data_IF_110384890506
#
_entry.id   IF_110384890506
#
_cell.length_a   1.000
_cell.length_b   1.000
_cell.length_c   1.000
_cell.angle_alpha   90.00
_cell.angle_beta   90.00
_cell.angle_gamma   90.00
#
_symmetry.space_group_name_H-M   'P 1'
#
loop_
_entity.id
_entity.type
_entity.pdbx_description
1 polymer ?
#
# COMPACT_ATOMS: atom_id res chain seq x y z
N UNK A 1 -15.28 7.23 7.93
CA UNK A 1 -14.13 6.58 8.22
C UNK A 1 -13.14 7.15 7.96
N UNK A 2 -11.81 7.33 8.49
CA UNK A 2 -10.72 8.08 8.54
C UNK A 2 -9.80 7.58 7.37
N UNK A 3 -8.98 7.97 6.63
CA UNK A 3 -8.32 8.50 5.26
C UNK A 3 -7.74 6.37 5.31
N UNK A 4 -7.02 6.74 5.94
CA UNK A 4 -6.20 5.21 6.80
C UNK A 4 -6.90 4.09 6.64
N UNK A 5 -7.99 4.26 7.50
CA UNK A 5 -8.82 3.15 7.82
C UNK A 5 -9.27 2.32 6.13
N UNK A 6 -9.43 3.48 5.19
CA UNK A 6 -9.71 3.32 3.78
C UNK A 6 -8.55 2.21 2.79
N UNK A 7 -7.68 2.88 3.53
CA UNK A 7 -6.09 2.12 2.86
C UNK A 7 -6.34 0.49 3.59
N UNK A 8 -6.28 0.90 4.82
CA UNK A 8 -5.66 -0.53 5.44
C UNK A 8 -6.91 -1.42 5.30
N UNK A 9 -8.05 -1.49 5.15
CA UNK A 9 -9.10 -1.87 4.57
C UNK A 9 -9.02 -2.72 3.10
N UNK A 10 -8.30 -2.02 2.33
CA UNK A 10 -8.13 -2.23 1.16
C UNK A 10 -7.00 -2.95 0.83
N UNK A 11 -5.70 -2.58 1.40
CA UNK A 11 -5.00 -3.47 1.65
C UNK A 11 -5.03 -5.25 2.30
N UNK A 12 -6.10 -5.52 3.39
CA UNK A 12 -6.11 -6.59 3.92
C UNK A 12 -7.50 -7.13 2.97
N UNK A 13 -8.02 -6.46 2.31
CA UNK A 13 -8.91 -7.10 1.40
C UNK A 13 -7.98 -8.02 0.19
N UNK A 14 -7.15 -6.90 -0.38
CA UNK A 14 -6.12 -7.54 -1.28
C UNK A 14 -5.86 -9.13 -0.86
N UNK A 15 -4.94 -8.60 0.37
CA UNK A 15 -3.96 -9.24 1.04
C UNK A 15 -4.82 -11.06 1.48
N UNK A 16 -5.94 -10.70 2.10
CA UNK A 16 -6.67 -12.21 3.11
C UNK A 16 -7.51 -12.70 2.17
N UNK A 17 -7.79 -12.31 0.94
CA UNK A 17 -9.04 -12.57 -0.12
C UNK A 17 -8.84 -12.97 -1.39
N UNK A 18 -8.69 -13.98 -1.96
CA UNK A 18 -8.43 -14.51 -3.11
C UNK A 18 -9.63 -14.96 -3.45
N UNK A 19 -9.97 -14.56 -5.60
CA UNK A 19 -11.20 -15.55 -6.05
C UNK A 19 -10.53 -17.02 -6.22
N UNK A 20 -11.66 -17.46 -6.47
CA UNK A 20 -11.53 -18.67 -6.97
C UNK A 20 -10.26 -18.45 -8.75
N UNK A 21 -10.09 -19.29 -9.27
CA UNK A 21 -9.09 -19.24 -10.08
C UNK A 21 -9.79 -19.10 -11.84
N UNK A 22 -11.07 -19.52 -11.33
CA UNK A 22 -12.17 -19.50 -12.84
C UNK A 22 -12.88 -18.19 -12.89
N UNK A 23 -12.43 -17.43 -11.62
CA UNK A 23 -13.84 -16.18 -11.40
C UNK A 23 -12.91 -15.01 -11.39
N UNK A 24 -13.83 -13.90 -11.79
CA UNK A 24 -13.34 -12.41 -11.71
C UNK A 24 -13.21 -12.03 -10.18
N UNK A 25 -12.20 -11.70 -9.87
CA UNK A 25 -11.36 -11.42 -8.72
C UNK A 25 -12.12 -10.03 -8.48
N UNK A 26 -13.12 -9.85 -7.54
CA UNK A 26 -13.69 -8.71 -7.31
C UNK A 26 -13.04 -7.76 -5.64
N UNK A 27 -12.11 -9.05 -5.22
CA UNK A 27 -11.52 -9.08 -3.83
C UNK A 27 -10.66 -7.73 -4.58
N UNK A 28 -9.69 -8.10 -5.55
CA UNK A 28 -8.82 -7.71 -5.56
C UNK A 28 -9.05 -5.96 -6.79
N UNK A 29 -10.11 -5.93 -6.96
CA UNK A 29 -10.70 -4.71 -7.45
C UNK A 29 -11.48 -3.83 -6.43
N UNK A 30 -12.06 -4.07 -5.53
CA UNK A 30 -13.13 -3.86 -4.45
C UNK A 30 -11.40 -3.39 -3.29
N UNK A 31 -10.55 -4.29 -3.29
CA UNK A 31 -9.64 -3.66 -2.17
C UNK A 31 -9.05 -2.65 -2.75
N UNK A 32 -8.62 -2.51 -3.94
CA UNK A 32 -7.54 -1.23 -4.72
C UNK A 32 -8.66 -0.14 -4.95
N UNK A 33 -9.72 -0.28 -5.24
CA UNK A 33 -10.52 0.81 -4.96
C UNK A 33 -11.07 1.75 -3.51
N UNK A 34 -10.83 0.57 -2.54
CA UNK A 34 -10.64 1.30 -1.34
C UNK A 34 -9.81 1.89 -0.93
N UNK A 35 -8.21 1.48 -1.68
CA UNK A 35 -6.96 2.26 -1.29
C UNK A 35 -7.14 3.55 -1.65
N UNK A 36 -7.91 3.62 -2.91
CA UNK A 36 -7.72 4.71 -3.84
C UNK A 36 -8.40 5.85 -3.39
N UNK A 37 -9.88 5.22 -2.10
CA UNK A 37 -10.97 5.62 -1.60
C UNK A 37 -10.19 6.70 -0.86
N UNK A 38 -9.18 5.54 0.07
CA UNK A 38 -8.42 6.41 1.49
C UNK A 38 -7.54 6.88 0.52
N UNK A 39 -6.81 7.19 -0.32
CA UNK A 39 -5.78 8.10 -0.73
C UNK A 39 -6.48 9.66 -1.05
N UNK A 40 -7.49 9.33 -2.02
CA UNK A 40 -8.45 10.80 -2.01
C UNK A 40 -9.01 11.19 -0.70
N UNK A 41 -9.06 10.96 0.14
CA UNK A 41 -9.26 11.38 1.18
C UNK A 41 -8.08 11.93 1.98
N UNK A 42 -7.59 11.41 2.06
CA UNK A 42 -5.84 11.52 2.61
C UNK A 42 -5.57 12.68 1.52
N UNK A 43 -5.42 13.21 0.42
CA UNK A 43 -5.01 13.99 -0.32
C UNK A 43 -5.55 15.37 0.13
N UNK A 44 -7.13 15.30 0.13
CA UNK A 44 -7.97 16.04 0.45
C UNK A 44 -7.68 16.94 1.55
N UNK A 45 -7.62 15.93 3.11
CA UNK A 45 -7.14 16.51 4.52
C UNK A 45 -6.29 16.87 4.85
N UNK A 46 -5.03 16.47 4.07
CA UNK A 46 -3.65 16.76 4.28
C UNK A 46 -2.76 17.03 2.60
N UNK A 47 -2.98 18.48 2.18
CA UNK A 47 -2.74 18.54 0.53
C UNK A 47 -0.99 19.07 0.97
N UNK A 48 -0.54 18.69 1.71
CA UNK A 48 0.77 19.37 2.13
C UNK A 48 1.41 17.69 2.23
N UNK A 49 1.39 16.85 1.98
CA UNK A 49 2.29 15.35 1.50
C UNK A 49 2.94 15.58 0.61
N UNK A 50 4.23 14.98 0.48
CA UNK A 50 5.10 15.04 -0.27
C UNK A 50 4.83 13.83 -1.28
N UNK A 51 4.97 13.72 -2.80
CA UNK A 51 4.92 12.99 -3.86
C UNK A 51 3.17 13.32 -3.93
N UNK A 52 2.44 13.85 -3.75
CA UNK A 52 1.29 13.75 -3.77
C UNK A 52 0.38 13.21 -5.64
N UNK A 53 1.60 13.81 -6.49
CA UNK A 53 1.36 13.03 -7.77
C UNK A 53 2.15 11.83 -7.94
N UNK A 54 2.54 11.68 -7.19
CA UNK A 54 2.99 9.72 -8.04
C UNK A 54 2.29 8.82 -6.78
N UNK A 55 2.11 9.29 -5.74
CA UNK A 55 0.97 8.72 -5.19
C UNK A 55 -0.30 8.93 -6.01
N UNK A 56 -0.56 9.74 -6.30
CA UNK A 56 -1.71 9.62 -7.17
C UNK A 56 -1.75 8.56 -8.67
N UNK A 57 -0.53 8.38 -9.04
CA UNK A 57 -0.46 8.63 -10.43
C UNK A 57 -0.30 6.76 -9.85
N UNK A 58 0.50 6.31 -9.03
CA UNK A 58 0.27 4.64 -8.26
C UNK A 58 -0.98 4.51 -8.04
N UNK A 59 -1.77 4.84 -7.27
CA UNK A 59 -2.55 4.53 -7.13
C UNK A 59 -3.92 4.24 -8.13
N UNK A 60 -4.33 5.26 -9.02
CA UNK A 60 -4.96 5.10 -10.43
C UNK A 60 -4.17 4.25 -11.05
N UNK A 61 -2.93 4.13 -11.27
CA UNK A 61 -2.36 2.59 -11.96
C UNK A 61 -2.36 1.25 -11.56
N UNK A 62 -2.54 1.43 -9.91
CA UNK A 62 -2.49 -0.07 -9.14
C UNK A 62 -4.04 -0.70 -9.44
N UNK A 63 -5.15 0.45 -9.33
CA UNK A 63 -6.69 0.20 -9.78
C UNK A 63 -6.70 -0.13 -11.05
N UNK A 64 -6.95 0.82 -11.92
CA UNK A 64 -6.23 0.38 -13.51
C UNK A 64 -6.29 -1.52 -13.69
N UNK A 65 -4.97 -1.42 -13.22
CA UNK A 65 -4.22 -3.00 -13.29
C UNK A 65 -5.21 -3.84 -12.96
N UNK A 66 -5.47 -3.29 -11.65
CA UNK A 66 -6.28 -4.43 -10.72
C UNK A 66 -7.64 -5.22 -11.20
N UNK A 67 -7.66 -3.91 -12.36
CA UNK A 67 -9.27 -4.26 -12.98
C UNK A 67 -9.04 -4.78 -14.05
N UNK A 68 -8.25 -4.67 -14.68
CA UNK A 68 -7.41 -5.29 -16.10
C UNK A 68 -7.43 -6.66 -15.63
N UNK A 69 -6.34 -7.03 -14.68
CA UNK A 69 -5.83 -8.44 -14.29
C UNK A 69 -6.88 -9.18 -13.26
N UNK A 70 -7.83 -8.23 -13.32
CA UNK A 70 -8.86 -9.33 -12.25
C UNK A 70 -9.88 -10.53 -13.02
N UNK A 71 -9.92 -10.36 -14.41
CA UNK A 71 -10.42 -11.66 -15.32
C UNK A 71 -9.71 -12.71 -15.10
N UNK A 72 -10.60 -14.43 -15.37
CA UNK A 72 -9.89 -15.05 -14.79
C UNK A 72 -8.54 -15.31 -16.21
N UNK A 73 -8.76 -15.21 -17.54
CA UNK A 73 -7.92 -14.88 -18.77
C UNK A 73 -7.12 -14.44 -17.97
N UNK A 74 -6.82 -13.03 -17.81
CA UNK A 74 -6.05 -12.16 -17.40
C UNK A 74 -5.10 -13.18 -16.63
N UNK A 75 -5.58 -13.39 -15.94
CA UNK A 75 -4.90 -14.11 -14.19
C UNK A 75 -3.62 -15.52 -15.10
N UNK A 76 -4.63 -16.44 -15.62
CA UNK A 76 -4.03 -17.24 -16.25
C UNK A 76 -2.96 -16.93 -17.26
N UNK A 77 -2.93 -16.06 -17.79
CA UNK A 77 -2.14 -15.06 -19.15
C UNK A 77 -0.82 -14.83 -18.28
N UNK A 78 -1.10 -13.96 -16.87
CA UNK A 78 -0.13 -13.18 -16.13
C UNK A 78 0.69 -14.75 -15.56
N UNK A 79 0.00 -15.58 -15.16
CA UNK A 79 0.95 -17.08 -14.70
C UNK A 79 1.68 -17.65 -15.65
N UNK A 80 1.36 -17.61 -16.51
CA UNK A 80 2.26 -18.02 -17.43
C UNK A 80 3.67 -17.26 -18.35
N UNK A 81 2.97 -16.00 -18.02
CA UNK A 81 4.13 -14.99 -18.22
C UNK A 81 5.31 -15.08 -17.73
N UNK A 82 6.88 -14.29 -18.54
CA UNK A 82 7.91 -14.01 -17.74
C UNK A 82 7.65 -13.35 -16.38
N UNK A 83 8.27 -14.02 -15.33
CA UNK A 83 8.79 -13.70 -14.34
C UNK A 83 8.88 -12.00 -14.31
N UNK A 84 9.43 -11.20 -15.52
CA UNK A 84 9.84 -9.82 -15.24
C UNK A 84 8.34 -9.10 -15.27
N UNK A 85 7.26 -9.82 -15.87
CA UNK A 85 5.97 -9.12 -16.46
C UNK A 85 5.26 -9.29 -15.09
N UNK A 86 5.39 -10.55 -14.56
CA UNK A 86 4.37 -10.60 -13.25
C UNK A 86 5.13 -9.56 -11.99
N UNK A 87 6.45 -9.42 -11.61
CA UNK A 87 6.99 -8.29 -11.29
C UNK A 87 6.41 -6.64 -11.11
N UNK A 88 6.80 -6.40 -12.60
CA UNK A 88 6.45 -5.31 -13.37
C UNK A 88 4.72 -5.40 -12.90
N UNK A 89 3.68 -5.62 -13.03
CA UNK A 89 2.43 -5.56 -13.02
C UNK A 89 2.32 -5.11 -11.27
N UNK A 90 3.36 -5.82 -10.24
CA UNK A 90 3.07 -5.87 -9.20
C UNK A 90 3.73 -3.85 -8.40
N UNK A 91 4.15 -3.57 -9.28
CA UNK A 91 5.01 -2.50 -8.90
C UNK A 91 3.86 -1.31 -8.75
N UNK A 92 3.13 -0.93 -9.44
CA UNK A 92 2.22 0.53 -9.12
C UNK A 92 1.93 0.37 -7.43
N UNK A 93 1.43 -1.18 -7.26
CA UNK A 93 0.66 -1.48 -5.72
C UNK A 93 1.55 -1.10 -4.52
N UNK A 94 3.00 -2.17 -4.67
CA UNK A 94 3.56 -1.81 -3.96
C UNK A 94 4.74 -0.85 -4.06
N UNK A 95 4.71 0.44 -5.09
CA UNK A 95 5.50 1.70 -5.45
C UNK A 95 4.49 2.98 -4.47
N UNK A 96 3.20 2.30 -4.38
CA UNK A 96 2.40 3.02 -3.85
C UNK A 96 2.48 3.20 -2.09
N UNK A 97 2.51 2.00 -1.97
CA UNK A 97 2.93 1.46 -0.26
C UNK A 97 3.94 1.79 0.14
N UNK A 98 5.11 1.51 -0.70
CA UNK A 98 6.48 2.33 -0.33
C UNK A 98 6.44 3.70 -0.01
N UNK A 99 5.83 4.82 -1.34
CA UNK A 99 5.85 6.13 -1.57
C UNK A 99 4.99 6.47 -0.37
N UNK A 100 3.94 5.83 0.25
CA UNK A 100 2.79 6.31 1.48
C UNK A 100 3.56 6.58 2.52
N UNK A 101 4.61 5.15 2.93
CA UNK A 101 5.28 4.76 4.03
C UNK A 101 6.50 6.12 4.23
N UNK A 102 6.60 6.83 2.65
CA UNK A 102 8.11 7.68 2.65
C UNK A 102 7.18 8.74 3.11
N UNK A 103 5.65 9.11 2.86
CA UNK A 103 5.39 10.18 3.04
C UNK A 103 4.69 10.26 4.38
N UNK A 104 3.84 9.40 4.92
CA UNK A 104 3.89 9.41 6.51
C UNK A 104 4.71 9.31 6.74
N UNK A 105 5.55 8.52 7.09
CA UNK A 105 7.47 8.65 7.75
C UNK A 105 7.57 10.82 7.77
N UNK A 106 7.58 11.33 6.75
CA UNK A 106 8.15 12.89 6.67
C UNK A 106 6.95 13.28 7.84
N UNK A 107 5.70 13.02 7.50
CA UNK A 107 4.57 13.84 8.61
C UNK A 107 4.43 13.32 10.13
N UNK A 108 4.86 12.40 10.14
CA UNK A 108 5.31 11.50 11.54
C UNK A 108 6.09 12.30 11.87
N UNK A 109 7.45 12.63 11.54
CA UNK A 109 8.66 13.43 11.75
C UNK A 109 8.24 15.01 12.31
N UNK A 110 7.64 15.43 11.10
CA UNK A 110 7.02 16.78 11.39
C UNK A 110 6.50 17.20 12.80
N UNK A 111 5.58 16.32 13.07
CA UNK A 111 4.42 16.12 14.01
C UNK A 111 5.28 15.94 15.45
N UNK A 112 6.55 15.62 15.56
CA UNK A 112 7.23 14.84 16.76
C UNK A 112 6.61 13.61 17.17
N UNK A 113 5.86 12.78 16.35
CA UNK A 113 5.40 11.48 16.95
C UNK A 113 6.22 10.40 16.53
N UNK A 114 6.28 9.73 17.99
CA UNK A 114 6.99 8.67 18.36
C UNK A 114 6.98 7.50 17.58
N UNK A 115 6.01 6.83 17.02
CA UNK A 115 6.47 6.06 16.79
C UNK A 115 6.42 6.09 14.89
N UNK A 116 6.28 7.04 14.26
CA UNK A 116 6.96 7.75 12.74
C UNK A 116 8.11 6.69 12.21
N UNK A 117 9.01 6.15 12.61
CA UNK A 117 9.83 5.05 12.10
C UNK A 117 9.92 4.01 11.59
N UNK A 118 8.29 3.28 12.40
CA UNK A 118 7.94 2.18 11.80
C UNK A 118 7.71 2.24 10.39
N UNK A 119 7.10 3.29 10.38
CA UNK A 119 6.78 3.55 8.40
C UNK A 119 8.06 3.46 7.48
N UNK A 120 9.06 3.61 8.02
CA UNK A 120 10.50 3.32 7.42
C UNK A 120 11.01 2.34 7.49
N UNK A 121 10.49 1.64 8.31
CA UNK A 121 10.67 -0.13 8.54
C UNK A 121 9.33 -0.73 7.68
N UNK A 122 8.31 -0.59 7.19
CA UNK A 122 7.66 -0.77 6.80
C UNK A 122 8.07 -0.83 5.32
N UNK A 123 8.40 0.56 4.44
CA UNK A 123 9.09 1.19 3.50
C UNK A 123 10.12 0.32 2.93
N UNK A 124 11.46 0.28 3.75
CA UNK A 124 12.54 -0.65 3.39
C UNK A 124 11.94 -1.83 3.34
N UNK A 125 11.30 -2.83 4.51
CA UNK A 125 10.65 -4.14 3.97
C UNK A 125 10.06 -4.50 2.34
N UNK A 126 9.23 -3.32 2.27
CA UNK A 126 8.86 -3.35 0.65
C UNK A 126 9.68 -2.98 -0.55
N UNK A 127 10.21 -2.24 0.01
CA UNK A 127 11.69 -2.13 -1.12
C UNK A 127 12.67 -3.14 -1.61
N UNK A 128 13.20 -3.73 -0.33
CA UNK A 128 13.88 -4.87 -0.01
C UNK A 128 13.18 -5.92 -1.31
N UNK A 129 11.70 -6.67 -0.94
CA UNK A 129 11.50 -7.63 -1.28
C UNK A 129 11.41 -7.59 -2.93
N UNK A 130 10.71 -5.66 -3.06
CA UNK A 130 11.09 -5.70 -4.80
C UNK A 130 12.44 -5.73 -5.72
N UNK A 131 13.65 -5.10 -5.08
CA UNK A 131 15.06 -5.54 -5.77
C UNK A 131 15.20 -6.93 -5.16
N UNK A 132 14.87 -7.73 -4.22
CA UNK A 132 15.52 -9.45 -3.96
C UNK A 132 14.72 -9.79 -5.45
N UNK A 133 13.63 -9.80 -6.27
CA UNK A 133 12.75 -10.47 -6.66
C UNK A 133 13.86 -10.09 -7.99
N UNK A 134 14.25 -8.80 -8.17
CA UNK A 134 14.91 -8.58 -9.77
C UNK A 134 16.54 -9.28 -9.61
N UNK A 135 17.40 -9.07 -7.93
CA UNK A 135 18.47 -9.94 -8.05
C UNK A 135 18.40 -11.46 -8.07
N UNK A 136 17.25 -11.88 -7.41
CA UNK A 136 17.13 -13.57 -7.44
C UNK A 136 17.23 -14.18 -8.72
N UNK A 137 15.65 -13.66 -9.68
CA UNK A 137 15.87 -13.93 -11.10
C UNK A 137 16.52 -13.29 -12.23
N UNK A 138 16.89 -12.42 -12.08
CA UNK A 138 18.09 -11.87 -12.67
C UNK A 138 19.38 -11.57 -13.00
N UNK A 139 20.03 -11.95 -11.60
CA UNK A 139 21.74 -12.10 -10.87
C UNK A 139 21.60 -13.42 -10.86
N UNK A 140 20.43 -14.60 -10.75
CA UNK A 140 20.71 -15.43 -10.08
C UNK A 140 20.74 -15.86 -8.65
N UNK A 141 21.25 -14.81 -8.05
CA UNK A 141 21.22 -14.98 -6.23
C UNK A 141 20.56 -15.63 -5.80
N UNK A 142 20.32 -17.06 -5.74
CA UNK A 142 19.62 -18.42 -4.98
C UNK A 142 19.48 -18.23 -3.71
N UNK A 143 20.69 -17.60 -3.05
CA UNK A 143 20.72 -17.59 -1.66
C UNK A 143 19.55 -16.21 -1.22
N UNK A 144 18.75 -15.72 -2.26
CA UNK A 144 17.74 -14.72 -1.91
C UNK A 144 16.23 -15.21 -1.59
N UNK A 145 16.63 -16.56 -1.63
CA UNK A 145 15.03 -17.58 -1.64
C UNK A 145 14.46 -17.24 -0.36
N UNK A 146 13.21 -16.92 -0.21
CA UNK A 146 12.21 -16.93 1.17
C UNK A 146 12.26 -15.02 1.45
N UNK A 147 13.44 -14.53 0.71
CA UNK A 147 13.20 -12.72 0.99
C UNK A 147 11.70 -12.16 0.83
N UNK A 148 10.99 -12.83 -0.40
CA UNK A 148 9.67 -12.27 -0.69
C UNK A 148 8.93 -11.98 0.80
N UNK A 149 8.95 -12.98 1.66
CA UNK A 149 8.11 -13.04 2.90
C UNK A 149 8.15 -11.53 3.41
N UNK A 150 9.50 -11.08 3.51
CA UNK A 150 9.52 -9.75 3.62
C UNK A 150 8.76 -8.58 3.08
N UNK A 151 8.86 -8.62 2.01
CA UNK A 151 7.62 -8.46 1.23
C UNK A 151 6.44 -8.03 2.16
N UNK A 152 5.93 -8.87 2.20
CA UNK A 152 4.50 -9.23 2.71
C UNK A 152 4.05 -9.00 4.27
N UNK A 153 5.00 -9.12 4.72
CA UNK A 153 6.16 -8.60 6.78
C UNK A 153 6.04 -7.16 6.49
N UNK A 154 6.18 -6.41 5.40
CA UNK A 154 6.10 -4.86 5.26
C UNK A 154 4.81 -4.63 4.75
N UNK A 155 3.64 -5.12 3.66
CA UNK A 155 2.43 -4.65 3.50
C UNK A 155 1.38 -5.24 4.88
N UNK A 156 1.93 -6.40 5.16
CA UNK A 156 1.24 -6.18 7.16
C UNK A 156 1.01 -5.23 8.17
N UNK A 157 2.60 -4.82 7.82
CA UNK A 157 2.96 -4.28 8.67
C UNK A 157 2.16 -2.40 8.38
N UNK A 158 2.22 -2.24 6.98
CA UNK A 158 1.36 -0.61 6.52
C UNK A 158 0.12 -1.27 7.52
N UNK A 159 -0.82 -1.93 6.81
CA UNK A 159 -1.67 -2.70 7.47
C UNK A 159 -1.63 -1.78 8.90
N UNK A 160 -1.11 -2.71 9.44
CA UNK A 160 -0.93 -2.39 11.21
C UNK A 160 -0.98 -0.97 11.42
N UNK A 161 0.00 -0.42 10.77
CA UNK A 161 0.54 0.95 10.82
C UNK A 161 -1.09 2.26 10.47
N UNK A 162 -1.86 2.10 9.51
CA UNK A 162 -2.54 2.61 9.06
C UNK A 162 -3.82 1.85 9.86
N UNK A 163 -4.24 1.46 10.67
CA UNK A 163 -5.09 0.94 11.54
C UNK A 163 -4.96 1.50 13.21
N UNK A 164 -3.12 1.90 13.74
CA UNK A 164 -2.70 2.41 14.61
C UNK A 164 -2.61 3.85 14.43
N UNK A 165 -2.32 4.80 13.43
CA UNK A 165 -2.21 6.07 13.29
C UNK A 165 -3.35 6.12 12.25
N UNK A 166 -4.76 5.70 12.06
CA UNK A 166 -5.64 6.60 11.30
C UNK A 166 -6.49 7.22 12.60
N UNK A 167 -6.16 7.87 13.56
CA UNK A 167 -6.63 8.91 14.09
C UNK A 167 -6.16 9.44 14.31
N UNK A 168 -4.69 9.92 14.42
CA UNK A 168 -3.81 10.86 14.07
C UNK A 168 -4.38 12.04 13.27
N UNK A 169 -4.22 12.91 13.93
CA UNK A 169 -4.10 14.33 13.48
C UNK A 169 -3.36 14.72 12.21
N UNK A 170 -2.22 14.23 12.57
CA UNK A 170 -1.11 14.72 11.21
C UNK A 170 -1.42 13.34 10.18
N UNK A 171 -2.12 11.84 10.51
CA UNK A 171 -2.36 11.27 9.39
C UNK A 171 -3.70 11.45 9.08
N UNK A 172 -4.64 12.70 8.50
CA UNK A 172 -5.69 12.92 8.34
C UNK A 172 -6.61 12.50 8.72
N UNK A 173 -6.51 12.43 10.15
CA UNK A 173 -7.59 12.12 11.20
C UNK A 173 -8.18 13.59 11.72
N UNK A 174 -9.42 13.48 12.50
CA UNK A 174 -9.95 14.27 12.75
C UNK A 174 -9.34 14.92 13.70
N UNK A 175 -9.44 16.44 14.09
CA UNK A 175 -9.16 17.28 15.42
C UNK A 175 -9.36 17.22 16.58
N UNK A 176 -9.08 17.17 17.68
CA UNK A 176 -9.86 16.85 19.01
C UNK A 176 -10.92 18.35 18.98
N UNK A 177 -11.85 17.75 19.34
CA UNK A 177 -12.89 18.94 19.46
C UNK A 177 -12.43 19.54 21.14
N UNK A 178 -12.69 21.33 20.53
CA UNK A 178 -12.48 22.20 21.76
C UNK A 178 -12.82 21.81 22.77
N UNK A 179 -11.81 21.72 24.15
CA UNK A 179 -12.32 20.98 25.29
C UNK A 179 -13.76 22.42 25.83
N UNK A 180 -14.47 21.57 26.35
CA UNK A 180 -15.43 23.02 27.30
C UNK A 180 -14.91 23.84 27.98
N UNK A 181 -14.74 25.33 27.87
CA UNK A 181 -14.26 26.38 28.62
C UNK A 181 -14.61 25.45 30.34
N UNK A 182 -14.27 25.80 31.31
CA UNK A 182 -14.43 25.16 32.47
C UNK A 182 -15.25 26.51 33.32
N UNK A 183 -16.46 26.54 33.44
CA UNK A 183 -17.79 27.70 33.47
C UNK A 183 -17.51 27.51 35.25
#
# INVERSE_FOLDING_TARGET
MKPLYWIAAGLALVVFTKAPADRYDYSEVLGNAFVLIGWIKLARTRPEIPLRLTLWYLAVVAFLLSTVLSAADARAWLDDADTAVVWAASLPALGFQATLCHALTRQARTAGARGGWWWTVAETGILVALVSTVLYDGAGWSWLYGVGTLGLAGVLLVIVLCLVYGPAVWAGGPEPDPEPEPT
#
